data_IF_829697546681
#
_entry.id   IF_829697546681
#
_cell.length_a   1.000
_cell.length_b   1.000
_cell.length_c   1.000
_cell.angle_alpha   90.00
_cell.angle_beta   90.00
_cell.angle_gamma   90.00
#
_symmetry.space_group_name_H-M   'P 1'
#
loop_
_entity.id
_entity.type
_entity.pdbx_description
1 polymer ?
#
# COMPACT_ATOMS: atom_id res chain seq x y z
N UNK A 1 28.32 6.43 -12.45
CA UNK A 1 27.68 7.53 -11.73
C UNK A 1 25.72 7.41 -12.62
N UNK A 2 25.30 7.44 -11.71
CA UNK A 2 23.76 6.60 -11.82
C UNK A 2 23.33 7.87 -12.66
N UNK A 3 21.81 7.76 -13.84
CA UNK A 3 21.49 8.51 -14.43
C UNK A 3 21.16 10.35 -13.68
N UNK A 4 20.12 9.85 -12.40
CA UNK A 4 20.11 11.02 -11.86
C UNK A 4 20.96 11.44 -10.83
N UNK A 5 22.64 11.47 -10.93
CA UNK A 5 23.78 12.07 -10.44
C UNK A 5 23.84 11.33 -8.94
N UNK A 6 22.82 10.45 -8.34
CA UNK A 6 23.19 9.75 -7.27
C UNK A 6 24.25 8.59 -7.11
N UNK A 7 25.35 8.59 -5.89
CA UNK A 7 25.81 7.64 -5.80
C UNK A 7 25.27 5.80 -5.71
N UNK A 8 25.96 5.05 -5.92
CA UNK A 8 25.44 3.47 -6.05
C UNK A 8 24.92 3.03 -4.52
N UNK A 9 25.49 3.47 -3.62
CA UNK A 9 24.69 3.17 -2.14
C UNK A 9 23.55 4.09 -1.90
N UNK A 10 23.65 5.55 -2.61
CA UNK A 10 22.36 6.20 -2.57
C UNK A 10 21.27 6.14 -2.30
N UNK A 11 20.49 6.56 -1.39
CA UNK A 11 19.07 5.99 -1.21
C UNK A 11 18.54 7.65 -2.08
N UNK A 12 16.67 7.26 -3.14
CA UNK A 12 16.27 8.52 -3.36
C UNK A 12 15.88 9.60 -2.30
N UNK A 13 15.96 10.49 -2.42
CA UNK A 13 15.69 11.67 -1.41
C UNK A 13 13.91 10.97 -1.21
N UNK A 14 13.91 10.43 0.30
CA UNK A 14 12.62 10.64 1.06
C UNK A 14 11.88 11.32 1.31
N UNK A 15 10.75 11.20 1.17
CA UNK A 15 9.68 12.41 2.29
C UNK A 15 8.15 11.49 2.18
N UNK A 16 7.99 11.93 3.66
CA UNK A 16 6.71 11.54 3.98
C UNK A 16 6.02 12.29 4.43
N UNK A 17 4.86 12.77 3.66
CA UNK A 17 3.52 13.62 4.31
C UNK A 17 2.44 13.16 5.31
N UNK A 18 2.72 13.10 6.35
CA UNK A 18 1.03 12.33 6.96
C UNK A 18 -0.10 13.39 7.26
N UNK A 19 -1.27 12.41 8.02
CA UNK A 19 -2.50 13.04 7.86
C UNK A 19 -2.79 13.84 6.23
N UNK A 20 -2.50 13.25 5.46
CA UNK A 20 -3.01 14.01 3.80
C UNK A 20 -4.31 13.42 3.40
N UNK A 21 -4.54 12.55 3.99
CA UNK A 21 -6.48 12.29 3.78
C UNK A 21 -7.04 12.59 5.63
N UNK A 22 -8.08 13.44 5.08
CA UNK A 22 -9.11 13.98 6.09
C UNK A 22 -9.85 12.80 6.94
N UNK A 23 -10.44 11.65 6.32
CA UNK A 23 -11.04 10.77 6.53
C UNK A 23 -10.66 9.20 7.22
N UNK A 24 -9.40 9.11 6.66
CA UNK A 24 -8.79 7.89 6.78
C UNK A 24 -8.18 8.19 8.47
N UNK A 25 -8.22 6.79 8.91
CA UNK A 25 -7.39 6.88 10.84
C UNK A 25 -6.30 6.70 10.96
N UNK A 26 -5.57 6.52 9.53
CA UNK A 26 -4.06 7.04 9.66
C UNK A 26 -4.34 6.91 8.06
N UNK A 27 -3.23 7.83 7.41
CA UNK A 27 -2.73 8.09 6.17
C UNK A 27 -1.66 9.11 6.21
N UNK A 28 -0.82 8.45 4.82
CA UNK A 28 0.32 9.62 4.56
C UNK A 28 0.94 9.57 3.03
N UNK A 29 1.31 10.63 2.56
CA UNK A 29 1.61 10.45 0.39
C UNK A 29 3.55 10.45 1.18
N UNK A 30 3.88 9.41 0.51
CA UNK A 30 4.84 8.99 0.78
C UNK A 30 5.81 9.07 -0.89
N UNK A 31 6.39 9.72 -0.91
CA UNK A 31 7.40 10.23 -2.07
C UNK A 31 9.02 9.50 -2.05
N UNK A 32 9.48 8.84 -3.11
CA UNK A 32 10.73 8.42 -2.84
C UNK A 32 11.40 8.43 -4.10
N UNK A 33 11.93 9.49 -4.68
CA UNK A 33 12.04 10.58 -5.42
C UNK A 33 11.31 11.15 -6.44
N UNK A 34 10.65 10.40 -7.32
CA UNK A 34 9.71 10.59 -8.40
C UNK A 34 8.44 9.80 -8.14
N UNK A 35 8.93 7.99 -7.57
CA UNK A 35 7.83 7.34 -6.78
C UNK A 35 6.73 7.94 -5.68
N UNK A 36 5.84 8.16 -6.15
CA UNK A 36 4.80 8.92 -4.89
C UNK A 36 3.46 7.81 -4.84
N UNK A 37 3.51 7.47 -3.31
CA UNK A 37 1.96 6.61 -3.19
C UNK A 37 1.54 7.26 -2.07
N UNK A 38 0.00 6.92 -2.11
CA UNK A 38 -0.58 7.43 -1.32
C UNK A 38 -0.88 6.21 -0.28
N UNK A 39 -0.60 6.25 0.99
CA UNK A 39 -0.95 4.90 2.18
C UNK A 39 -2.37 5.26 3.06
N UNK A 40 -3.11 4.32 3.31
CA UNK A 40 -4.74 5.05 3.87
C UNK A 40 -4.29 3.81 4.80
N UNK A 41 -4.99 3.89 5.89
CA UNK A 41 -5.59 2.48 6.67
C UNK A 41 -6.97 2.89 6.92
N UNK A 42 -7.62 1.82 6.96
CA UNK A 42 -9.54 2.20 7.84
C UNK A 42 -9.61 0.88 8.53
N UNK A 43 -10.11 1.25 9.87
CA UNK A 43 -10.12 0.71 10.88
C UNK A 43 -12.03 0.18 10.85
N UNK A 44 -11.57 -0.97 10.52
CA UNK A 44 -13.04 -2.25 10.31
C UNK A 44 -13.56 -2.64 11.79
N UNK A 45 -14.70 -2.69 12.20
CA UNK A 45 -15.13 -3.86 13.02
C UNK A 45 -15.80 -4.99 12.59
N UNK A 46 -14.93 -5.96 13.17
CA UNK A 46 -14.62 -7.64 12.65
C UNK A 46 -14.27 -7.68 11.63
N UNK A 47 -13.68 -9.37 11.57
CA UNK A 47 -12.65 -10.31 10.90
C UNK A 47 -13.14 -11.33 9.93
N UNK A 48 -12.30 -11.20 8.87
CA UNK A 48 -12.38 -12.47 7.91
C UNK A 48 -13.14 -13.57 9.12
N UNK A 49 -14.39 -14.47 8.34
CA UNK A 49 -15.12 -15.51 8.67
C UNK A 49 -14.41 -16.64 8.98
N UNK A 50 -13.15 -17.31 8.46
CA UNK A 50 -11.98 -17.84 9.38
C UNK A 50 -11.33 -17.48 10.52
N UNK A 51 -11.36 -16.36 11.09
CA UNK A 51 -10.49 -16.05 11.93
C UNK A 51 -12.26 -15.22 13.48
N UNK A 52 -13.16 -15.55 12.77
CA UNK A 52 -14.50 -15.25 13.83
C UNK A 52 -13.99 -16.26 14.66
N UNK A 53 -14.66 -15.19 16.27
CA UNK A 53 -14.61 -15.94 17.30
C UNK A 53 -13.33 -16.47 17.84
N UNK A 54 -12.10 -15.84 17.34
CA UNK A 54 -10.76 -16.23 17.76
C UNK A 54 -10.18 -15.10 18.56
N UNK A 55 -10.76 -13.77 18.81
CA UNK A 55 -10.55 -12.44 19.36
C UNK A 55 -9.05 -12.20 18.88
N UNK A 56 -8.69 -12.76 17.71
CA UNK A 56 -7.22 -12.27 17.33
C UNK A 56 -7.99 -11.14 15.88
N UNK A 57 -7.09 -10.11 15.72
CA UNK A 57 -7.59 -9.31 14.47
C UNK A 57 -6.85 -9.69 13.56
N UNK A 58 -6.86 -8.78 12.11
CA UNK A 58 -6.40 -9.00 10.65
C UNK A 58 -6.00 -7.29 10.21
N UNK A 59 -5.23 -7.95 9.19
CA UNK A 59 -4.92 -7.01 8.58
C UNK A 59 -4.49 -7.42 7.20
N UNK A 60 -5.39 -6.87 6.06
CA UNK A 60 -5.60 -7.06 4.63
C UNK A 60 -4.59 -5.33 4.30
N UNK A 61 -4.47 -5.97 2.44
CA UNK A 61 -3.97 -4.49 2.16
C UNK A 61 -4.48 -4.98 0.67
N UNK A 62 -4.75 -4.11 -0.14
CA UNK A 62 -4.92 -3.76 -1.37
C UNK A 62 -4.06 -2.95 -2.29
N UNK A 63 -3.35 -2.92 -3.29
CA UNK A 63 -2.30 -1.96 -4.51
C UNK A 63 -3.03 -1.76 -5.50
N UNK A 64 -3.00 -0.32 -6.01
CA UNK A 64 -3.51 -0.31 -7.41
C UNK A 64 -2.69 0.97 -8.06
N UNK A 65 -2.92 0.73 -9.08
CA UNK A 65 -1.88 1.79 -10.17
C UNK A 65 -3.30 2.88 -10.64
N UNK A 66 -2.72 4.08 -10.27
CA UNK A 66 -3.88 4.99 -11.05
C UNK A 66 -3.70 4.71 -12.89
N UNK A 67 -4.27 4.92 -13.60
CA UNK A 67 -4.19 4.57 -15.15
C UNK A 67 -2.87 5.80 -15.59
N UNK A 68 -2.84 6.74 -15.31
CA UNK A 68 -1.65 7.42 -15.44
C UNK A 68 -0.65 7.80 -14.96
N UNK A 69 -0.61 6.88 -13.91
CA UNK A 69 1.11 6.97 -12.65
C UNK A 69 1.71 6.63 -12.93
N UNK A 70 1.96 5.56 -14.78
CA UNK A 70 2.99 5.04 -14.96
C UNK A 70 3.67 6.21 -16.95
N UNK A 71 4.38 6.05 -17.41
CA UNK A 71 4.59 7.03 -18.76
C UNK A 71 4.25 6.10 -19.73
N UNK A 72 3.12 5.16 -19.71
CA UNK A 72 2.46 4.90 -20.85
C UNK A 72 1.00 4.41 -19.73
N UNK A 73 -0.37 4.52 -20.74
CA UNK A 73 -1.57 4.61 -19.81
C UNK A 73 -2.43 2.90 -19.38
N UNK A 74 -1.84 2.82 -18.57
CA UNK A 74 -2.56 2.02 -18.02
C UNK A 74 -4.51 1.57 -18.28
N UNK A 75 -4.80 0.47 -18.61
CA UNK A 75 -5.91 0.33 -18.87
C UNK A 75 -6.89 -0.57 -16.73
N UNK A 76 -7.32 0.86 -16.75
CA UNK A 76 -8.12 0.46 -15.19
C UNK A 76 -8.26 -0.93 -15.04
N UNK A 77 -7.82 -1.69 -13.80
CA UNK A 77 -8.40 -2.95 -13.56
C UNK A 77 -10.04 -3.07 -13.29
N UNK A 78 -10.48 -2.43 -13.09
CA UNK A 78 -12.02 -2.49 -12.76
C UNK A 78 -12.83 -2.12 -14.31
N UNK A 79 -12.06 -1.59 -15.08
CA UNK A 79 -12.72 -1.87 -16.43
C UNK A 79 -12.55 -2.97 -17.59
N UNK A 80 -11.21 -3.70 -17.15
CA UNK A 80 -10.63 -5.02 -17.31
C UNK A 80 -11.42 -6.11 -16.38
N UNK A 81 -12.34 -5.67 -15.24
CA UNK A 81 -12.80 -6.67 -14.84
C UNK A 81 -12.49 -7.73 -14.34
N UNK A 82 -10.88 -7.73 -13.92
CA UNK A 82 -9.97 -8.46 -13.64
C UNK A 82 -8.94 -7.66 -13.00
N UNK A 83 -8.38 -8.62 -11.67
CA UNK A 83 -7.30 -7.70 -10.90
C UNK A 83 -5.97 -8.28 -11.29
N UNK A 84 -4.82 -7.69 -11.90
CA UNK A 84 -3.53 -8.03 -12.76
C UNK A 84 -2.72 -8.83 -11.91
N UNK A 85 -2.21 -9.89 -11.99
CA UNK A 85 -1.15 -10.72 -11.24
C UNK A 85 -0.29 -10.14 -10.56
N UNK A 86 0.28 -9.01 -10.95
CA UNK A 86 1.25 -8.02 -10.11
C UNK A 86 0.64 -7.38 -9.17
N UNK A 87 -0.49 -6.94 -9.14
CA UNK A 87 -1.38 -5.97 -8.23
C UNK A 87 -1.65 -7.25 -7.08
N UNK A 88 -2.32 -8.83 -7.80
CA UNK A 88 -2.27 -9.71 -6.29
C UNK A 88 -0.64 -10.12 -5.97
N UNK A 89 0.15 -10.05 -6.35
CA UNK A 89 1.49 -10.41 -5.74
C UNK A 89 1.68 -9.08 -4.54
N UNK A 90 1.83 -7.80 -5.29
CA UNK A 90 2.06 -6.78 -4.20
C UNK A 90 1.40 -6.12 -3.08
N UNK A 91 0.05 -6.86 -2.87
CA UNK A 91 -0.78 -6.72 -1.84
C UNK A 91 -1.05 -7.53 -1.11
N UNK A 92 -0.52 -8.74 -1.58
CA UNK A 92 -0.16 -10.56 -0.88
C UNK A 92 1.08 -9.76 -0.17
N UNK A 93 1.92 -9.20 -0.33
CA UNK A 93 2.94 -8.83 0.16
C UNK A 93 3.00 -7.62 1.18
N UNK A 94 2.72 -6.67 0.72
CA UNK A 94 2.18 -5.51 1.74
C UNK A 94 1.19 -6.17 3.09
N UNK A 95 0.24 -6.86 2.86
CA UNK A 95 -0.12 -7.60 3.74
C UNK A 95 0.42 -8.37 4.72
N UNK A 96 1.51 -9.10 3.86
CA UNK A 96 2.24 -10.25 5.12
C UNK A 96 3.48 -9.44 5.83
N UNK A 97 4.02 -8.67 5.20
CA UNK A 97 4.52 -7.51 6.02
C UNK A 97 4.51 -6.81 6.75
N UNK A 98 3.31 -6.45 6.83
CA UNK A 98 2.74 -5.59 7.99
C UNK A 98 2.14 -6.82 9.47
N UNK A 99 1.84 -7.65 8.55
CA UNK A 99 1.56 -8.66 10.20
C UNK A 99 2.59 -9.26 10.78
N UNK A 100 3.59 -9.02 10.10
CA UNK A 100 4.60 -9.72 10.90
C UNK A 100 5.39 -9.27 11.53
N UNK A 101 4.67 -7.80 11.94
CA UNK A 101 5.15 -6.77 12.80
C UNK A 101 4.44 -6.11 13.94
N UNK A 102 3.34 -6.71 13.68
CA UNK A 102 2.16 -6.23 14.37
C UNK A 102 1.29 -6.94 15.46
N UNK A 103 1.18 -7.27 16.42
CA UNK A 103 0.43 -8.29 17.60
C UNK A 103 -0.50 -8.46 17.23
N UNK A 104 -1.19 -9.04 16.51
CA UNK A 104 -2.85 -9.14 16.27
C UNK A 104 -3.86 -9.55 17.44
N UNK A 105 -3.10 -10.06 18.45
CA UNK A 105 -3.60 -10.84 19.67
C UNK A 105 -4.28 -10.20 20.53
N UNK A 106 -3.68 -8.86 20.34
CA UNK A 106 -4.13 -7.65 21.47
C UNK A 106 -5.26 -6.80 20.94
N UNK A 107 -5.48 -6.91 19.87
CA UNK A 107 -6.04 -5.66 19.01
C UNK A 107 -7.75 -6.13 18.79
N UNK A 108 -8.39 -7.39 19.65
CA UNK A 108 -9.70 -7.98 19.28
C UNK A 108 -10.17 -7.87 17.31
N UNK A 109 -11.16 -8.38 17.93
CA UNK A 109 -11.98 -9.05 16.30
C UNK A 109 -12.16 -7.24 15.53
N UNK A 110 -10.61 -6.91 15.28
CA UNK A 110 -10.90 -5.76 14.21
C UNK A 110 -9.96 -6.31 12.81
N UNK A 111 -10.28 -5.45 11.66
CA UNK A 111 -9.89 -5.33 10.63
C UNK A 111 -9.01 -4.30 10.22
N UNK A 112 -7.80 -3.88 9.59
CA UNK A 112 -7.15 -3.27 9.63
C UNK A 112 -6.94 -3.28 7.63
N UNK A 113 -7.84 -2.05 7.16
CA UNK A 113 -7.63 -2.50 5.66
C UNK A 113 -6.64 -1.56 5.16
N UNK A 114 -5.67 -1.69 4.59
CA UNK A 114 -4.40 -0.94 4.05
C UNK A 114 -4.44 -0.62 2.38
N UNK A 115 -4.62 0.68 1.91
CA UNK A 115 -5.07 0.66 0.66
C UNK A 115 -3.89 1.99 0.32
N UNK A 116 -2.88 1.41 -0.77
CA UNK A 116 -1.94 1.55 -1.00
C UNK A 116 -1.83 2.08 -2.33
N UNK A 117 -2.19 3.25 -2.85
CA UNK A 117 -2.54 3.60 -4.52
C UNK A 117 -1.08 4.78 -4.89
N UNK A 118 -0.73 4.16 -5.85
CA UNK A 118 0.29 4.80 -7.11
C UNK A 118 -0.04 6.44 -7.41
N UNK A 119 0.28 7.04 -7.14
CA UNK A 119 -0.07 8.30 -8.16
C UNK A 119 0.91 8.23 -9.36
N UNK A 120 2.24 8.20 -8.86
CA UNK A 120 3.49 8.26 -9.56
C UNK A 120 3.99 7.05 -9.54
N UNK A 121 4.67 6.70 -10.80
CA UNK A 121 5.03 5.33 -10.42
C UNK A 121 6.47 5.61 -11.20
N UNK A 122 7.92 5.46 -10.46
CA UNK A 122 9.14 5.43 -11.44
C UNK A 122 9.97 4.52 -10.36
N UNK A 123 9.59 3.16 -10.89
CA UNK A 123 10.28 1.91 -10.46
C UNK A 123 11.95 1.71 -11.55
N UNK A 124 11.89 2.70 -11.83
CA UNK A 124 13.27 2.33 -13.03
C UNK A 124 14.18 2.98 -12.80
N UNK A 125 14.81 2.96 -11.76
CA UNK A 125 15.96 3.60 -11.28
C UNK A 125 17.66 2.13 -10.68
#
# INVERSE_FOLDING_TARGET
>A
MRIDGRGYDQLRPIKIELDYLKYAEGSCLIRAGDTVVLCATTIQKGVPQFLSGSGQGWITAEYSLLPRSTRERTVRESVRGRIDGRTHEIRRMIGRSLRSVFDLTQTGEISFIVDCDVIQADGGT
#
